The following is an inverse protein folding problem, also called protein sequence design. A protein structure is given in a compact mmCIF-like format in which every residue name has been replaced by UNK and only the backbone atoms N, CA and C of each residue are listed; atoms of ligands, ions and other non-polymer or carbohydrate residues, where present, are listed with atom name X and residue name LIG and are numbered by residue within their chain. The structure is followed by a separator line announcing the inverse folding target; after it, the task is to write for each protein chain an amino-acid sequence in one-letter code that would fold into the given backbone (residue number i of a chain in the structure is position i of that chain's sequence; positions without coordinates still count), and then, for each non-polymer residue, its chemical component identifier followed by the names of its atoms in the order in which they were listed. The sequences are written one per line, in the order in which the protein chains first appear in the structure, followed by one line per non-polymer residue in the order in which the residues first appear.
data_IF_297859036228
#
_entry.id   IF_297859036228
#
_cell.length_a   1.000
_cell.length_b   1.000
_cell.length_c   1.000
_cell.angle_alpha   90.00
_cell.angle_beta   90.00
_cell.angle_gamma   90.00
#
_symmetry.space_group_name_H-M   'P 1'
#
loop_
_entity.id
_entity.type
_entity.pdbx_description
1 polymer ?
#
# COMPACT_ATOMS: atom_id res chain seq x y z
N UNK A 1 -17.78 -41.12 -40.64
CA UNK A 1 -16.66 -40.69 -39.25
C UNK A 1 -16.41 -39.02 -39.15
N UNK A 2 -17.00 -38.34 -38.24
CA UNK A 2 -16.88 -37.02 -37.98
C UNK A 2 -16.01 -37.12 -36.90
N UNK A 3 -14.64 -36.94 -37.04
CA UNK A 3 -14.04 -36.69 -35.49
C UNK A 3 -14.00 -35.23 -35.84
N UNK A 4 -14.20 -34.62 -34.93
CA UNK A 4 -14.33 -33.28 -34.43
C UNK A 4 -13.42 -33.29 -32.88
N UNK A 5 -12.38 -32.88 -33.01
CA UNK A 5 -11.45 -32.89 -31.95
C UNK A 5 -11.47 -31.45 -31.07
N UNK A 6 -12.33 -30.78 -30.14
CA UNK A 6 -11.81 -29.38 -29.83
C UNK A 6 -10.92 -29.31 -29.39
N UNK A 7 -9.73 -28.55 -29.99
CA UNK A 7 -8.23 -28.31 -29.56
C UNK A 7 -9.19 -27.67 -28.38
N UNK A 8 -8.05 -27.92 -27.01
CA UNK A 8 -7.64 -27.31 -25.93
C UNK A 8 -7.24 -25.62 -26.16
N UNK A 9 -8.26 -25.03 -25.24
CA UNK A 9 -7.71 -23.29 -25.38
C UNK A 9 -6.97 -23.49 -24.22
N UNK A 10 -5.84 -23.26 -24.30
CA UNK A 10 -4.73 -22.87 -23.43
C UNK A 10 -4.98 -22.19 -22.18
N UNK A 11 -5.02 -21.81 -21.09
CA UNK A 11 -4.86 -21.26 -20.07
C UNK A 11 -3.52 -20.98 -20.01
N UNK A 12 -3.44 -19.90 -20.69
CA UNK A 12 -2.00 -18.89 -20.32
C UNK A 12 -2.46 -18.37 -19.14
N UNK A 13 -2.56 -18.91 -17.85
CA UNK A 13 -1.99 -18.59 -16.84
C UNK A 13 -0.60 -18.64 -16.85
N UNK A 14 0.06 -17.54 -17.12
CA UNK A 14 1.84 -17.45 -16.56
C UNK A 14 1.70 -16.87 -15.47
N UNK A 15 1.72 -18.25 -14.25
CA UNK A 15 2.00 -18.26 -13.05
C UNK A 15 3.45 -17.86 -12.99
N UNK A 16 3.76 -16.27 -12.72
CA UNK A 16 4.77 -15.88 -12.62
C UNK A 16 5.41 -16.24 -11.20
N UNK A 17 6.16 -17.00 -10.19
CA UNK A 17 6.39 -17.12 -8.86
C UNK A 17 5.86 -15.61 -8.41
N UNK A 18 4.43 -16.10 -7.51
CA UNK A 18 4.18 -14.59 -6.93
C UNK A 18 5.17 -14.78 -5.88
N UNK A 19 6.37 -13.91 -5.74
CA UNK A 19 7.26 -13.84 -5.03
C UNK A 19 6.60 -13.17 -3.83
N UNK A 20 7.11 -13.56 -2.76
CA UNK A 20 5.97 -13.16 -1.59
C UNK A 20 6.24 -11.47 -0.90
N UNK A 21 7.53 -11.65 -1.58
CA UNK A 21 8.79 -10.08 -1.16
C UNK A 21 7.74 -9.08 -1.69
N UNK A 22 7.12 -9.37 -3.37
CA UNK A 22 6.73 -8.18 -3.93
C UNK A 22 5.27 -7.81 -3.68
N UNK A 23 4.70 -9.08 -3.27
CA UNK A 23 3.08 -8.84 -2.65
C UNK A 23 3.10 -7.68 -1.51
N UNK A 24 4.37 -8.36 -0.40
CA UNK A 24 4.22 -7.40 0.67
C UNK A 24 4.92 -6.27 0.83
N UNK A 25 5.60 -6.00 -0.53
CA UNK A 25 6.29 -4.54 -0.80
C UNK A 25 5.28 -4.11 -1.45
N UNK A 26 4.35 -4.22 -2.21
CA UNK A 26 3.18 -3.38 -3.02
C UNK A 26 2.63 -3.06 -1.70
N UNK A 27 1.59 -4.64 -0.74
CA UNK A 27 0.90 -3.72 0.47
C UNK A 27 2.02 -2.38 0.94
N UNK A 28 3.24 -2.65 1.41
CA UNK A 28 3.53 -1.56 1.87
C UNK A 28 3.58 -0.06 1.12
N UNK A 29 3.86 -0.16 0.19
CA UNK A 29 3.97 0.71 -0.74
C UNK A 29 2.56 1.81 -0.65
N UNK A 30 1.33 0.64 -1.04
CA UNK A 30 0.10 1.20 -0.94
C UNK A 30 0.04 1.66 -0.03
N UNK A 31 -0.05 0.89 1.68
CA UNK A 31 -0.37 1.32 3.25
C UNK A 31 0.33 3.17 2.91
N UNK A 32 1.57 2.98 2.82
CA UNK A 32 2.08 4.45 3.01
C UNK A 32 1.49 5.42 1.86
N UNK A 33 1.19 5.80 1.16
CA UNK A 33 0.38 6.14 0.30
C UNK A 33 -0.97 6.69 0.75
N UNK A 34 -1.36 5.75 1.00
CA UNK A 34 -2.89 6.07 2.07
C UNK A 34 -2.47 6.62 3.26
N UNK A 35 -1.27 7.04 3.83
CA UNK A 35 -0.89 7.82 5.22
C UNK A 35 -0.65 8.83 4.43
N UNK A 36 0.46 9.03 3.53
CA UNK A 36 0.69 10.33 2.98
C UNK A 36 -0.45 11.01 3.20
N UNK A 37 -1.21 10.69 1.96
CA UNK A 37 -2.76 11.39 0.77
C UNK A 37 -3.42 11.75 2.16
N UNK A 38 -4.00 11.19 3.72
CA UNK A 38 -4.86 11.14 4.28
C UNK A 38 -4.12 12.47 5.73
N UNK A 39 -2.51 12.31 5.75
CA UNK A 39 -2.14 13.81 6.01
C UNK A 39 -2.45 14.91 5.27
N UNK A 40 -2.08 14.74 4.24
CA UNK A 40 -2.65 16.17 3.09
C UNK A 40 -3.94 16.12 3.52
N UNK A 41 -4.70 15.50 3.18
CA UNK A 41 -5.92 15.42 3.65
C UNK A 41 -6.77 16.16 4.70
N UNK A 42 -5.28 15.90 6.07
CA UNK A 42 -5.90 16.70 7.21
C UNK A 42 -4.86 17.90 7.12
N UNK A 43 -4.22 18.48 6.55
CA UNK A 43 -3.51 19.19 6.66
C UNK A 43 -2.12 19.50 7.37
N UNK A 44 -1.73 17.28 7.85
CA UNK A 44 -0.86 17.43 8.94
C UNK A 44 -1.34 17.08 10.17
N UNK A 45 -2.46 17.51 10.11
CA UNK A 45 -2.92 17.40 11.75
C UNK A 45 -3.18 15.55 11.88
N UNK A 46 -1.83 15.21 12.73
CA UNK A 46 -2.07 13.42 13.46
C UNK A 46 -2.91 13.02 13.85
N UNK A 47 -3.69 13.75 15.03
CA UNK A 47 -4.98 13.05 15.28
C UNK A 47 -6.05 12.41 14.44
N UNK A 48 -6.36 13.93 14.18
CA UNK A 48 -7.58 13.44 12.98
C UNK A 48 -7.23 12.73 11.42
N UNK A 49 -5.99 12.38 10.65
CA UNK A 49 -5.38 11.59 10.11
C UNK A 49 -5.47 10.27 11.01
N UNK A 50 -4.90 9.67 12.22
CA UNK A 50 -5.17 8.57 12.67
C UNK A 50 -7.09 8.24 12.71
N UNK A 51 -7.85 9.12 13.35
CA UNK A 51 -9.44 9.00 13.22
C UNK A 51 -9.68 8.51 11.66
N UNK A 52 -9.01 9.08 10.90
CA UNK A 52 -9.39 9.00 9.65
C UNK A 52 -8.97 7.59 9.29
N UNK A 53 -8.40 7.29 9.54
CA UNK A 53 -7.73 6.13 8.71
C UNK A 53 -8.33 4.82 10.18
N UNK A 54 -8.73 5.02 11.15
CA UNK A 54 -9.37 4.17 12.23
C UNK A 54 -8.12 3.52 12.92
N UNK A 55 -6.86 4.56 12.79
CA UNK A 55 -5.64 3.89 13.96
C UNK A 55 -5.74 4.75 15.12
N UNK A 56 -5.12 3.88 15.64
CA UNK A 56 -4.58 5.01 17.45
C UNK A 56 -3.51 5.84 16.91
N UNK A 57 -3.64 7.02 17.42
CA UNK A 57 -2.43 7.54 16.81
C UNK A 57 -1.24 7.55 17.55
N UNK A 58 -0.85 6.63 18.17
CA UNK A 58 0.30 6.03 18.72
C UNK A 58 0.85 5.16 17.29
N UNK A 59 0.08 4.38 16.89
CA UNK A 59 0.34 3.48 15.78
C UNK A 59 0.30 4.23 14.40
N UNK A 60 -0.11 5.50 14.35
CA UNK A 60 -0.09 6.32 12.79
C UNK A 60 1.39 6.98 13.18
N UNK A 61 1.53 7.47 14.55
CA UNK A 61 2.97 7.68 15.06
C UNK A 61 4.39 7.43 14.44
N UNK A 62 4.12 5.59 14.80
CA UNK A 62 4.90 4.77 14.77
C UNK A 62 5.28 4.56 12.97
N UNK A 63 4.38 4.35 12.03
CA UNK A 63 4.51 4.40 11.35
C UNK A 63 5.39 5.82 10.36
N UNK A 64 4.54 6.54 10.44
CA UNK A 64 5.07 7.78 10.47
C UNK A 64 7.15 8.06 10.54
N UNK A 65 7.42 7.32 11.59
CA UNK A 65 8.46 7.18 12.32
C UNK A 65 9.09 6.28 10.81
N UNK A 66 8.79 5.00 10.52
CA UNK A 66 8.86 4.20 9.53
C UNK A 66 9.02 4.89 7.96
N UNK A 67 8.11 5.61 7.79
CA UNK A 67 8.30 6.41 6.79
C UNK A 67 9.37 7.77 6.90
N UNK A 68 9.55 8.03 7.56
CA UNK A 68 10.81 9.21 7.55
C UNK A 68 12.48 8.20 7.28
N UNK A 69 12.04 7.02 8.00
CA UNK A 69 13.34 6.61 7.62
C UNK A 69 13.67 5.42 6.30
N UNK A 70 12.55 5.41 5.95
CA UNK A 70 12.74 5.17 4.30
C UNK A 70 12.84 6.65 3.28
N UNK A 71 12.55 6.86 4.02
CA UNK A 71 13.15 8.93 3.40
C UNK A 71 11.86 9.51 3.14
N UNK A 72 10.60 8.13 3.67
CA UNK A 72 9.74 9.68 2.54
C UNK A 72 9.24 10.79 3.16
N UNK A 73 8.70 11.68 2.52
CA UNK A 73 8.52 13.07 2.89
C UNK A 73 7.20 13.12 3.57
N UNK A 74 7.19 13.70 4.90
CA UNK A 74 5.49 13.56 5.06
C UNK A 74 5.31 15.43 5.40
N UNK A 75 3.80 15.45 5.12
CA UNK A 75 3.91 17.39 4.96
C UNK A 75 3.15 17.36 6.49
N UNK A 76 3.48 18.36 6.63
CA UNK A 76 2.88 19.14 8.09
C UNK A 76 4.44 18.65 9.17
N UNK A 77 5.30 18.16 8.94
CA UNK A 77 6.26 18.07 9.93
C UNK A 77 7.23 19.06 9.79
N UNK A 78 7.26 19.94 9.07
CA UNK A 78 8.62 20.86 8.54
C UNK A 78 8.00 22.05 9.97
N UNK A 79 7.55 22.05 10.77
CA UNK A 79 6.89 23.18 11.73
C UNK A 79 7.88 22.87 13.52
N UNK A 80 8.82 23.79 13.86
CA UNK A 80 9.37 23.69 14.93
C UNK A 80 9.94 23.07 16.03
#
# INVERSE_FOLDING_TARGET
NLSILPVCATPDSSVEPVDGSALENDLRSHEQQIIVDALKAEHGRRKETAERLGISPRTLRYKLAKLRDDGIALPGLYGT
#
